data_IF_377653043337
#
_entry.id   IF_377653043337
#
_cell.length_a   1.000
_cell.length_b   1.000
_cell.length_c   1.000
_cell.angle_alpha   90.00
_cell.angle_beta   90.00
_cell.angle_gamma   90.00
#
_symmetry.space_group_name_H-M   'P 1'
#
loop_
_entity.id
_entity.type
_entity.pdbx_description
1 polymer ?
#
# COMPACT_ATOMS: atom_id res chain seq x y z
N UNK A 1 2.08 6.39 22.20
CA UNK A 1 2.18 5.61 21.26
C UNK A 1 2.31 5.73 19.76
N UNK A 2 3.65 5.66 19.24
CA UNK A 2 3.61 5.90 17.43
C UNK A 2 3.30 4.46 16.61
N UNK A 3 2.33 4.77 16.00
CA UNK A 3 1.76 3.84 14.75
C UNK A 3 2.61 2.98 14.06
N UNK A 4 2.83 1.61 14.03
CA UNK A 4 4.08 0.92 13.15
C UNK A 4 3.57 0.93 11.85
N UNK A 5 3.64 1.43 10.64
CA UNK A 5 3.84 1.37 9.88
C UNK A 5 3.68 0.09 9.00
N UNK A 6 4.99 -0.61 9.78
CA UNK A 6 5.12 -2.51 8.94
C UNK A 6 3.97 -3.10 9.15
N UNK A 7 3.04 -2.91 10.38
CA UNK A 7 2.15 -3.61 10.64
C UNK A 7 1.01 -2.96 9.81
N UNK A 8 1.34 -2.66 8.96
CA UNK A 8 0.16 -2.67 7.69
C UNK A 8 0.26 -3.51 6.36
N UNK A 9 1.83 -3.65 6.14
CA UNK A 9 2.11 -4.58 5.58
C UNK A 9 2.15 -6.15 5.36
N UNK A 10 2.55 -6.18 7.10
CA UNK A 10 1.91 -7.27 7.62
C UNK A 10 0.61 -8.28 7.55
N UNK A 11 -0.40 -6.80 7.69
CA UNK A 11 -1.73 -7.20 7.14
C UNK A 11 -2.31 -7.62 6.41
N UNK A 12 -1.85 -6.88 5.23
CA UNK A 12 -2.29 -6.75 3.67
C UNK A 12 -1.46 -8.49 3.22
N UNK A 13 -0.56 -8.92 3.95
CA UNK A 13 -0.14 -10.41 3.54
C UNK A 13 -0.50 -11.27 3.97
N UNK A 14 -1.07 -11.49 5.15
CA UNK A 14 -2.24 -11.83 6.25
C UNK A 14 -3.55 -12.35 5.56
N UNK A 15 -4.13 -10.86 4.92
CA UNK A 15 -5.24 -10.88 4.30
C UNK A 15 -5.32 -11.88 3.10
N UNK A 16 -4.02 -11.45 1.97
CA UNK A 16 -3.72 -12.32 1.28
C UNK A 16 -3.30 -13.67 1.10
N UNK A 17 -3.35 -14.06 2.29
CA UNK A 17 -2.69 -15.46 2.21
C UNK A 17 -3.92 -16.19 2.79
N UNK A 18 -4.96 -15.58 3.36
CA UNK A 18 -6.43 -16.26 4.09
C UNK A 18 -7.30 -16.21 2.48
N UNK A 19 -6.90 -15.85 1.83
CA UNK A 19 -7.55 -15.38 0.28
C UNK A 19 -7.32 -16.82 -0.06
N UNK A 20 -5.84 -17.54 -0.81
CA UNK A 20 -5.38 -18.01 -0.88
C UNK A 20 -5.85 -19.42 -0.17
N UNK A 21 -5.54 -19.61 0.74
CA UNK A 21 -6.27 -20.66 1.42
C UNK A 21 -7.69 -20.74 2.01
N UNK A 22 -8.37 -19.75 1.52
CA UNK A 22 -10.13 -19.98 2.06
C UNK A 22 -10.41 -20.78 0.18
N UNK A 23 -9.86 -21.44 -0.72
CA UNK A 23 -10.49 -22.27 -1.38
C UNK A 23 -11.08 -23.24 -0.85
N UNK A 24 -10.63 -23.59 0.36
CA UNK A 24 -11.55 -25.11 1.23
C UNK A 24 -13.18 -24.48 1.53
N UNK A 25 -14.09 -24.66 1.01
CA UNK A 25 -15.52 -24.70 0.66
C UNK A 25 -16.13 -24.39 2.37
N UNK A 26 -16.91 -23.31 2.72
CA UNK A 26 -17.88 -23.03 3.42
C UNK A 26 -19.24 -23.46 2.56
N UNK A 27 -19.98 -24.58 3.02
CA UNK A 27 -21.06 -24.92 2.87
C UNK A 27 -22.31 -24.73 3.81
N UNK A 28 -22.06 -23.38 4.30
CA UNK A 28 -23.45 -23.23 5.36
C UNK A 28 -24.50 -22.21 5.11
N UNK A 29 -25.29 -22.17 4.25
CA UNK A 29 -26.08 -21.16 3.70
C UNK A 29 -26.94 -20.56 4.52
N UNK A 30 -26.11 -19.96 5.78
CA UNK A 30 -26.62 -18.84 6.87
C UNK A 30 -25.97 -18.09 7.29
N UNK A 31 -24.51 -17.89 6.30
CA UNK A 31 -23.76 -16.37 6.75
C UNK A 31 -24.29 -15.61 5.67
N UNK A 32 -24.90 -14.39 6.10
CA UNK A 32 -25.13 -13.00 5.51
C UNK A 32 -24.75 -12.70 4.90
N UNK A 33 -22.98 -13.02 4.19
CA UNK A 33 -22.27 -12.18 3.20
C UNK A 33 -21.55 -13.31 2.90
N UNK A 34 -21.72 -13.76 1.23
CA UNK A 34 -21.10 -14.28 0.50
C UNK A 34 -19.48 -14.75 0.64
N UNK A 35 -18.75 -15.88 0.88
CA UNK A 35 -17.33 -16.17 0.70
C UNK A 35 -16.85 -15.29 0.10
N UNK A 36 -17.08 -14.99 -1.60
CA UNK A 36 -16.17 -14.46 -2.63
C UNK A 36 -16.71 -12.89 -2.12
N UNK A 37 -17.41 -12.02 -1.78
CA UNK A 37 -17.63 -11.23 -1.24
C UNK A 37 -16.52 -10.52 -0.20
N UNK A 38 -16.35 -11.59 0.81
CA UNK A 38 -15.50 -11.66 1.60
C UNK A 38 -13.98 -11.27 1.18
N UNK A 39 -14.19 -12.63 0.13
CA UNK A 39 -11.97 -12.25 -0.34
C UNK A 39 -12.12 -11.42 -1.22
N UNK A 40 -13.23 -10.86 -2.00
CA UNK A 40 -12.86 -9.53 -2.83
C UNK A 40 -12.59 -8.67 -1.76
N UNK A 41 -13.49 -8.32 -0.18
CA UNK A 41 -13.07 -7.36 0.53
C UNK A 41 -11.50 -7.57 1.33
N UNK A 42 -11.21 -8.29 1.32
CA UNK A 42 -9.59 -9.20 1.84
C UNK A 42 -8.75 -8.62 0.85
N UNK A 43 -8.88 -8.38 -0.67
CA UNK A 43 -8.07 -8.20 -1.87
C UNK A 43 -8.38 -6.70 -1.56
N UNK A 44 -9.09 -6.03 -1.51
CA UNK A 44 -9.27 -4.55 -1.40
C UNK A 44 -8.92 -3.88 -0.51
N UNK A 45 -8.63 -4.64 0.96
CA UNK A 45 -8.17 -4.43 1.94
C UNK A 45 -6.64 -4.38 1.79
N UNK A 46 -6.33 -5.68 1.44
CA UNK A 46 -4.54 -5.46 1.44
C UNK A 46 -3.95 -4.93 0.31
N UNK A 47 -4.70 -4.19 -0.77
CA UNK A 47 -4.48 -3.63 -1.67
C UNK A 47 -3.85 -2.11 -0.88
N UNK A 48 -5.34 -1.67 -0.33
CA UNK A 48 -5.10 -0.42 0.89
C UNK A 48 -3.85 -0.36 2.02
N UNK A 49 -4.09 -1.56 2.12
CA UNK A 49 -3.08 -1.60 3.53
C UNK A 49 -1.82 -1.46 3.28
N UNK A 50 -1.44 -2.35 1.98
CA UNK A 50 0.15 -2.36 1.36
C UNK A 50 0.23 -0.78 0.76
N UNK A 51 -0.54 -0.18 0.03
CA UNK A 51 -0.34 1.13 -0.02
C UNK A 51 0.13 2.60 1.01
N UNK A 52 -0.82 1.99 2.01
CA UNK A 52 -0.74 2.81 3.32
C UNK A 52 0.91 2.79 4.02
N UNK A 53 0.87 1.71 4.39
CA UNK A 53 2.60 1.04 4.90
C UNK A 53 3.82 1.87 3.61
N UNK A 54 3.83 1.67 2.64
CA UNK A 54 4.72 1.97 1.85
C UNK A 54 4.93 3.44 2.00
N UNK A 55 4.03 4.00 1.68
CA UNK A 55 3.15 5.94 1.54
C UNK A 55 3.64 6.61 2.90
N UNK A 56 3.10 5.65 4.04
CA UNK A 56 3.47 6.12 5.73
C UNK A 56 5.38 6.15 6.04
N UNK A 57 5.70 5.19 5.57
CA UNK A 57 7.12 5.16 5.89
C UNK A 57 7.94 5.54 4.97
N UNK A 58 7.91 6.08 3.23
CA UNK A 58 8.35 6.62 2.60
C UNK A 58 7.97 8.58 2.97
N UNK A 59 6.66 8.87 3.67
CA UNK A 59 6.57 10.18 4.14
C UNK A 59 7.69 10.47 5.44
N UNK A 60 7.70 9.13 5.79
CA UNK A 60 8.59 9.17 7.71
C UNK A 60 9.72 9.34 6.91
N UNK A 61 10.29 8.82 6.20
CA UNK A 61 11.99 8.98 5.64
C UNK A 61 12.18 10.19 5.13
N UNK A 62 10.94 10.63 4.08
CA UNK A 62 11.64 12.23 4.16
C UNK A 62 11.69 13.25 5.13
N UNK A 63 10.93 13.01 6.08
CA UNK A 63 10.36 13.75 6.60
C UNK A 63 11.54 13.67 7.88
N UNK A 64 11.92 12.33 8.28
CA UNK A 64 12.89 12.22 9.68
C UNK A 64 14.34 11.98 8.97
N UNK A 65 14.77 11.69 7.93
CA UNK A 65 15.78 11.57 7.53
C UNK A 65 16.34 12.46 6.12
N UNK A 66 15.48 12.92 4.99
CA UNK A 66 15.60 13.74 4.14
C UNK A 66 15.91 14.88 4.23
N UNK A 67 15.34 15.64 5.50
CA UNK A 67 15.04 16.62 5.82
C UNK A 67 13.84 18.08 5.37
N UNK A 68 12.86 16.48 5.01
CA UNK A 68 11.82 17.73 4.50
C UNK A 68 10.68 17.65 5.75
N UNK A 69 11.37 18.67 6.45
CA UNK A 69 10.47 19.16 7.64
C UNK A 69 9.06 19.45 7.67
N UNK A 70 9.14 20.06 6.55
CA UNK A 70 7.34 20.96 5.92
C UNK A 70 6.44 19.80 6.41
N UNK A 71 6.39 18.38 6.33
CA UNK A 71 5.75 17.41 5.94
C UNK A 71 5.42 17.03 7.63
N UNK A 72 5.69 17.58 8.99
CA UNK A 72 5.10 17.41 10.03
C UNK A 72 4.00 18.21 10.35
N UNK A 73 3.60 19.08 10.05
CA UNK A 73 2.67 20.35 10.18
C UNK A 73 1.55 20.03 8.48
N UNK A 74 1.62 18.72 7.85
CA UNK A 74 1.28 18.42 6.40
C UNK A 74 -0.71 18.62 6.50
N UNK A 75 -1.09 18.21 7.44
CA UNK A 75 -2.72 18.98 7.67
C UNK A 75 -3.23 20.09 7.80
N UNK A 76 -2.31 21.13 8.11
CA UNK A 76 -2.52 22.51 8.20
C UNK A 76 -1.91 23.13 6.62
N UNK A 77 -1.26 22.70 5.47
CA UNK A 77 -1.14 22.33 4.43
C UNK A 77 -1.84 21.59 3.26
N UNK A 78 -3.00 22.84 2.56
CA UNK A 78 -4.02 22.67 1.90
C UNK A 78 -3.39 21.53 0.60
N UNK A 79 -1.80 21.30 0.77
CA UNK A 79 -1.14 20.43 -0.26
C UNK A 79 -2.01 19.20 -0.84
N UNK A 80 -1.50 18.38 -2.15
CA UNK A 80 -2.18 17.17 -2.38
C UNK A 80 -0.59 16.06 -1.71
N UNK A 81 -0.91 15.66 -0.30
CA UNK A 81 0.66 15.24 -0.35
C UNK A 81 0.97 13.85 -0.61
N UNK A 82 0.03 13.33 -1.28
CA UNK A 82 0.07 11.86 -1.96
C UNK A 82 0.59 12.63 -3.22
N UNK A 83 0.61 13.70 -4.09
CA UNK A 83 1.30 13.75 -4.64
C UNK A 83 2.97 14.48 -4.85
N UNK A 84 2.64 14.86 -3.82
CA UNK A 84 3.89 15.99 -3.52
C UNK A 84 5.17 15.25 -2.99
N UNK A 85 4.37 13.77 -2.34
CA UNK A 85 6.00 12.80 -2.36
C UNK A 85 6.02 12.04 -3.18
N UNK A 86 5.35 11.22 -3.85
CA UNK A 86 5.52 10.72 -4.93
C UNK A 86 6.66 11.19 -6.45
N UNK A 87 6.18 12.74 -6.14
CA UNK A 87 6.84 13.72 -7.22
C UNK A 87 8.31 13.60 -6.43
N UNK A 88 8.51 14.04 -5.18
CA UNK A 88 9.96 14.09 -4.53
C UNK A 88 10.80 12.47 -4.95
N UNK A 89 10.18 11.53 -4.73
CA UNK A 89 10.83 9.79 -4.81
C UNK A 89 11.30 9.98 -6.50
N UNK A 90 10.12 10.34 -7.29
CA UNK A 90 10.01 9.72 -8.58
C UNK A 90 10.77 10.56 -9.48
N UNK A 91 10.69 12.10 -9.03
CA UNK A 91 11.81 12.70 -9.98
C UNK A 91 12.66 13.19 -9.94
N UNK A 92 13.49 12.41 -8.58
CA UNK A 92 14.78 12.33 -8.49
C UNK A 92 15.91 11.59 -8.92
N UNK A 93 16.97 12.05 -9.47
CA UNK A 93 18.13 11.61 -10.09
C UNK A 93 18.69 10.08 -9.18
N UNK A 94 18.82 9.92 -8.43
CA UNK A 94 19.06 8.83 -7.42
C UNK A 94 18.10 7.69 -7.30
N UNK A 95 18.76 6.62 -8.51
CA UNK A 95 17.95 5.62 -8.95
C UNK A 95 17.14 4.59 -7.37
N UNK A 96 17.31 4.89 -6.41
CA UNK A 96 16.86 4.18 -5.45
C UNK A 96 15.50 4.94 -5.16
N UNK A 97 15.85 6.54 -5.07
CA UNK A 97 14.72 7.39 -4.65
C UNK A 97 13.81 6.92 -5.86
N UNK A 98 13.73 7.45 -7.21
CA UNK A 98 13.00 7.20 -7.87
C UNK A 98 12.45 5.86 -8.51
N UNK A 99 12.65 4.47 -8.13
CA UNK A 99 12.19 3.36 -7.99
C UNK A 99 11.43 3.74 -6.91
N UNK A 100 11.48 4.01 -5.37
CA UNK A 100 10.05 4.20 -4.67
C UNK A 100 9.10 5.30 -5.54
N UNK A 101 9.43 6.56 -5.68
CA UNK A 101 8.67 7.33 -6.87
C UNK A 101 7.39 6.63 -7.10
N UNK A 102 8.13 5.82 -8.43
CA UNK A 102 7.14 5.32 -9.51
C UNK A 102 6.93 3.95 -8.84
N UNK A 103 6.54 3.63 -7.79
CA UNK A 103 5.93 2.33 -7.15
C UNK A 103 4.87 2.79 -6.10
N UNK A 104 4.98 3.95 -5.46
CA UNK A 104 3.89 4.59 -4.76
C UNK A 104 2.95 5.10 -5.58
N UNK A 105 3.37 5.97 -7.48
CA UNK A 105 2.46 5.98 -8.23
C UNK A 105 1.42 5.08 -8.71
N UNK A 106 1.73 3.55 -9.00
CA UNK A 106 1.33 2.50 -9.22
C UNK A 106 0.65 2.10 -8.12
N UNK A 107 1.41 1.86 -6.61
CA UNK A 107 0.38 1.49 -5.18
C UNK A 107 -1.02 2.50 -5.60
N UNK A 108 -0.67 3.60 -5.20
CA UNK A 108 -1.92 4.37 -5.63
C UNK A 108 -2.80 4.43 -6.34
N UNK A 109 -2.26 4.13 -7.57
CA UNK A 109 -3.65 3.65 -8.86
C UNK A 109 -4.06 2.34 -8.23
N UNK A 110 -3.77 1.47 -7.95
CA UNK A 110 -4.27 0.51 -7.97
C UNK A 110 -5.15 0.54 -5.96
N UNK A 111 -4.47 0.82 -5.41
CA UNK A 111 -5.25 1.12 -4.30
C UNK A 111 -6.83 1.62 -4.72
N UNK A 112 -6.70 3.67 -5.46
CA UNK A 112 -7.73 3.58 -5.59
C UNK A 112 -8.62 3.13 -6.75
N UNK A 113 -8.58 2.03 -7.60
CA UNK A 113 -9.08 1.35 -7.94
C UNK A 113 -9.50 0.32 -7.32
N UNK A 114 -9.15 -0.51 -5.89
CA UNK A 114 -9.71 -0.93 -5.04
C UNK A 114 -10.81 -0.51 -4.21
N UNK A 115 -10.40 0.87 -3.78
CA UNK A 115 -11.42 1.41 -3.17
C UNK A 115 -12.49 2.10 -3.25
N UNK A 116 -12.07 2.26 -4.86
CA UNK A 116 -13.71 3.27 -5.07
C UNK A 116 -14.46 2.35 -6.71
N UNK A 117 -13.93 1.90 -7.23
CA UNK A 117 -14.19 1.27 -8.47
C UNK A 117 -15.17 -0.29 -7.89
N UNK A 118 -16.88 0.25 -7.95
CA UNK A 118 -18.10 -0.80 -7.55
C UNK A 118 -17.88 -2.00 -8.28
N UNK A 119 -17.21 -2.44 -9.46
CA UNK A 119 -17.03 -3.20 -10.57
C UNK A 119 -15.74 -3.13 -11.18
N UNK A 120 -14.68 -4.70 -10.33
CA UNK A 120 -13.78 -4.98 -10.76
C UNK A 120 -13.22 -6.24 -10.90
N UNK A 121 -13.16 -7.48 -11.51
CA UNK A 121 -13.14 -8.57 -11.33
C UNK A 121 -12.46 -9.09 -10.74
N UNK A 122 -12.57 -10.24 -10.02
CA UNK A 122 -11.79 -11.09 -8.60
C UNK A 122 -10.18 -11.34 -9.31
N UNK A 123 -10.30 -11.49 -10.43
CA UNK A 123 -9.17 -12.10 -10.62
C UNK A 123 -7.97 -10.98 -11.24
N UNK A 124 -8.70 -9.66 -11.57
CA UNK A 124 -7.57 -8.34 -11.83
C UNK A 124 -7.37 -8.34 -9.92
N UNK A 125 -8.41 -7.83 -9.33
CA UNK A 125 -7.77 -7.59 -7.77
C UNK A 125 -7.24 -8.46 -6.79
N UNK A 126 -7.16 -10.25 -7.54
CA UNK A 126 -6.04 -10.97 -7.31
C UNK A 126 -4.96 -10.25 -7.50
N UNK A 127 -4.77 -10.37 -8.35
CA UNK A 127 -3.26 -10.36 -9.00
C UNK A 127 -2.69 -8.51 -9.04
N UNK A 128 -4.01 -7.22 -8.67
CA UNK A 128 -3.28 -6.47 -8.34
C UNK A 128 -3.07 -6.04 -6.64
N UNK A 129 -3.74 -6.80 -5.85
CA UNK A 129 -2.91 -7.05 -4.27
C UNK A 129 -2.19 -7.88 -4.27
N UNK A 130 -1.72 -8.99 -4.87
CA UNK A 130 -0.24 -9.56 -4.78
C UNK A 130 0.72 -8.66 -5.43
N UNK A 131 0.57 -7.97 -6.60
CA UNK A 131 1.66 -6.92 -6.84
C UNK A 131 1.90 -5.84 -6.33
N UNK A 132 0.42 -5.30 -5.34
CA UNK A 132 1.11 -3.95 -4.61
C UNK A 132 1.84 -4.63 -3.16
N UNK A 133 1.49 -5.78 -2.18
CA UNK A 133 2.03 -6.29 -1.18
C UNK A 133 3.74 -6.02 -2.01
N UNK A 134 3.67 -6.75 -2.92
CA UNK A 134 5.16 -7.09 -3.65
C UNK A 134 6.27 -5.76 -3.57
N UNK A 135 5.04 -4.79 -4.29
CA UNK A 135 6.22 -3.65 -4.17
C UNK A 135 5.93 -2.66 -3.78
N UNK A 136 5.22 -2.73 -2.41
CA UNK A 136 5.48 -2.14 -0.66
C UNK A 136 6.35 -2.79 -0.57
N UNK A 137 6.72 -3.73 -0.03
CA UNK A 137 8.19 -4.82 -0.03
C UNK A 137 9.32 -3.97 -0.42
N UNK A 138 9.06 -3.56 -1.65
CA UNK A 138 9.98 -3.44 -2.34
C UNK A 138 10.39 -1.81 -2.45
N UNK A 139 9.51 -0.93 -2.46
CA UNK A 139 9.72 0.13 -1.43
C UNK A 139 10.59 0.84 0.04
N UNK A 140 10.27 -0.40 0.48
CA UNK A 140 11.12 -0.96 2.18
C UNK A 140 12.36 -1.28 1.75
N UNK A 141 12.37 -1.76 1.26
CA UNK A 141 13.81 -2.12 0.75
C UNK A 141 14.59 -1.23 0.07
N UNK A 142 14.15 -0.73 -1.04
CA UNK A 142 14.97 0.65 -1.00
C UNK A 142 14.92 1.96 -0.18
N UNK A 143 14.30 2.25 0.87
CA UNK A 143 14.36 3.03 1.68
C UNK A 143 15.80 2.62 2.64
N UNK A 144 15.72 1.29 2.85
CA UNK A 144 16.22 0.41 3.99
C UNK A 144 18.05 0.73 2.93
N UNK A 145 17.70 0.65 2.08
CA UNK A 145 19.25 0.98 0.98
C UNK A 145 19.35 2.57 1.37
N UNK A 146 18.76 3.32 1.32
CA UNK A 146 18.67 4.82 1.68
C UNK A 146 19.12 5.89 3.15
N UNK A 147 18.85 5.05 4.40
CA UNK A 147 19.33 4.93 5.19
C UNK A 147 20.36 4.34 5.35
N UNK A 148 21.36 3.39 5.15
CA UNK A 148 22.45 3.03 5.47
C UNK A 148 23.70 4.01 4.84
N UNK A 149 23.12 4.77 4.17
CA UNK A 149 24.37 5.41 3.03
C UNK A 149 24.75 6.80 4.26
#
# INVERSE_FOLDING_TARGET
MKFDWYSYLALAEHLLNEVNTSFVQSNNPSDCVDSNSINEAKLRCASSRAYYSAFCLARSYLRDVAGYYQLEEWQEYKTRPHEFIISTFRDNKNRDYNRIGVFLERLRKIRNQADYQDSVSFQVLSSEAKYAVNIAKQIIEHLRKLEQK
#
